data_IF_477524797946
#
_entry.id   IF_477524797946
#
_cell.length_a   1.000
_cell.length_b   1.000
_cell.length_c   1.000
_cell.angle_alpha   90.00
_cell.angle_beta   90.00
_cell.angle_gamma   90.00
#
_symmetry.space_group_name_H-M   'P 1'
#
loop_
_entity.id
_entity.type
_entity.pdbx_description
1 polymer ?
#
# COMPACT_ATOMS: atom_id res chain seq x y z
N UNK A 1 -13.20 -6.28 9.60
CA UNK A 1 -11.91 -6.01 9.26
C UNK A 1 -10.97 -6.58 10.70
N UNK A 2 -9.91 -7.08 10.03
CA UNK A 2 -8.59 -7.35 11.06
C UNK A 2 -7.38 -6.32 10.82
N UNK A 3 -7.33 -5.74 11.77
CA UNK A 3 -6.38 -4.64 11.58
C UNK A 3 -5.61 -5.25 11.19
N UNK A 4 -4.18 -4.55 10.44
CA UNK A 4 -3.08 -4.78 10.11
C UNK A 4 -2.30 -4.79 11.51
N UNK A 5 -0.72 -5.61 11.66
CA UNK A 5 0.05 -5.45 13.24
C UNK A 5 1.27 -4.96 12.79
N UNK A 6 2.09 -4.34 13.44
CA UNK A 6 3.13 -3.48 13.27
C UNK A 6 4.12 -4.61 13.24
N UNK A 7 5.11 -4.07 12.81
CA UNK A 7 6.80 -5.07 12.53
C UNK A 7 6.81 -6.33 12.25
N UNK A 8 5.39 -6.56 11.70
CA UNK A 8 5.54 -8.06 10.94
C UNK A 8 5.36 -8.34 9.19
N UNK A 9 6.27 -9.49 9.27
CA UNK A 9 6.48 -9.31 7.43
C UNK A 9 5.25 -10.05 7.15
N UNK A 10 4.23 -9.10 5.98
CA UNK A 10 3.57 -9.44 4.74
C UNK A 10 4.22 -9.06 3.30
N UNK A 11 3.29 -10.41 2.86
CA UNK A 11 3.37 -10.61 1.27
C UNK A 11 2.71 -9.01 1.47
N UNK A 12 3.15 -8.15 -0.11
CA UNK A 12 2.13 -8.07 -0.83
C UNK A 12 0.80 -8.23 -1.41
N UNK A 13 0.45 -9.30 -2.11
CA UNK A 13 -0.45 -10.01 -2.48
C UNK A 13 -1.20 -10.03 -0.79
N UNK A 14 -0.90 -10.12 0.43
CA UNK A 14 -1.56 -10.35 1.51
C UNK A 14 -2.13 -8.95 1.55
N UNK A 15 -1.53 -7.91 1.87
CA UNK A 15 -1.61 -6.72 2.09
C UNK A 15 -2.54 -5.92 0.88
N UNK A 16 -2.87 -6.39 -0.18
CA UNK A 16 -3.66 -6.35 -1.35
C UNK A 16 -4.91 -7.41 -0.78
N UNK A 17 -4.94 -8.56 -0.45
CA UNK A 17 -6.32 -8.95 0.09
C UNK A 17 -6.66 -8.16 1.44
N UNK A 18 -5.88 -7.86 2.12
CA UNK A 18 -6.38 -6.94 3.36
C UNK A 18 -7.08 -5.46 2.79
N UNK A 19 -6.91 -5.20 2.03
CA UNK A 19 -7.64 -4.04 1.55
C UNK A 19 -8.71 -4.43 0.71
N UNK A 20 -8.57 -5.14 0.07
CA UNK A 20 -9.78 -5.40 -1.03
C UNK A 20 -11.03 -6.33 -0.47
N UNK A 21 -10.38 -7.10 0.32
CA UNK A 21 -11.75 -8.20 0.88
C UNK A 21 -12.80 -7.46 1.18
N UNK A 22 -12.67 -6.30 1.56
CA UNK A 22 -14.29 -6.03 2.55
C UNK A 22 -14.44 -4.30 1.84
N UNK A 23 -13.85 -3.89 0.68
CA UNK A 23 -13.66 -2.79 -0.11
C UNK A 23 -15.54 -2.98 -0.49
N UNK A 24 -16.07 -3.70 -1.22
CA UNK A 24 -17.68 -4.30 -1.69
C UNK A 24 -18.56 -4.58 -0.66
N UNK A 25 -17.78 -4.80 0.96
CA UNK A 25 -18.83 -4.81 1.78
C UNK A 25 -18.96 -3.18 2.43
N UNK A 26 -18.16 -2.23 2.64
CA UNK A 26 -17.51 -1.11 2.71
C UNK A 26 -18.73 -0.23 1.56
N UNK A 27 -18.75 -0.60 0.23
CA UNK A 27 -18.94 0.68 -1.20
C UNK A 27 -20.53 -0.43 -1.34
N UNK A 28 -21.18 0.20 -1.84
CA UNK A 28 -21.76 -0.55 -2.98
C UNK A 28 -21.35 -0.66 -4.44
N UNK A 29 -21.29 -2.01 -4.90
CA UNK A 29 -20.68 -1.88 -6.25
C UNK A 29 -20.94 -1.27 -7.55
N UNK A 30 -20.46 -0.23 -7.22
CA UNK A 30 -20.79 1.21 -8.73
C UNK A 30 -19.62 1.50 -8.82
N UNK A 31 -18.88 1.66 -9.75
CA UNK A 31 -17.64 2.52 -10.31
C UNK A 31 -17.58 3.83 -10.13
N UNK A 32 -19.29 3.99 -10.45
CA UNK A 32 -19.56 6.07 -10.41
C UNK A 32 -19.91 6.41 -9.06
N UNK A 33 -19.74 5.47 -8.19
CA UNK A 33 -19.82 5.61 -6.73
C UNK A 33 -18.65 6.85 -6.07
N UNK A 34 -18.80 7.25 -5.21
CA UNK A 34 -17.78 7.12 -4.18
C UNK A 34 -17.38 6.34 -3.10
N UNK A 35 -16.49 6.05 -3.51
CA UNK A 35 -16.04 4.67 -2.49
C UNK A 35 -14.96 5.11 -1.50
N UNK A 36 -15.11 4.49 0.26
CA UNK A 36 -14.69 4.62 0.87
C UNK A 36 -13.00 4.02 1.15
N UNK A 37 -12.13 3.81 1.59
CA UNK A 37 -11.29 3.16 1.98
C UNK A 37 -11.60 1.87 2.93
N UNK A 38 -11.76 0.81 3.36
CA UNK A 38 -11.53 0.14 4.42
C UNK A 38 -10.29 0.60 5.36
N UNK A 39 -10.82 0.85 6.88
CA UNK A 39 -10.16 1.00 7.69
C UNK A 39 -9.07 -0.37 8.29
N UNK A 40 -8.42 -1.15 7.63
CA UNK A 40 -7.68 -1.15 7.53
C UNK A 40 -6.17 -0.91 8.54
N UNK A 41 -5.78 -0.19 8.38
CA UNK A 41 -4.93 0.72 9.54
C UNK A 41 -3.70 0.85 8.59
N UNK A 42 -3.19 0.78 7.65
CA UNK A 42 -2.73 0.62 6.32
C UNK A 42 -2.13 1.90 5.97
N UNK A 43 -3.36 2.67 5.89
CA UNK A 43 -3.40 3.99 5.68
C UNK A 43 -1.98 5.23 6.60
N UNK A 44 -2.20 4.54 7.71
CA UNK A 44 -1.55 5.77 8.75
C UNK A 44 0.07 5.06 8.77
N UNK A 45 0.41 4.28 8.21
CA UNK A 45 1.72 3.59 8.07
C UNK A 45 2.49 3.88 6.60
N UNK A 46 3.85 3.11 6.77
CA UNK A 46 4.28 3.20 5.58
C UNK A 46 4.95 1.58 5.75
N UNK A 47 5.08 1.24 4.40
CA UNK A 47 5.26 0.09 4.15
C UNK A 47 6.92 0.08 3.59
N UNK A 48 7.42 -0.88 3.99
CA UNK A 48 9.25 -1.09 4.33
C UNK A 48 9.43 -2.41 3.39
N UNK A 49 10.93 -2.60 2.81
CA UNK A 49 11.09 -3.80 2.67
C UNK A 49 12.75 -4.03 2.63
N UNK A 50 12.80 -5.42 2.39
CA UNK A 50 14.44 -5.54 3.14
C UNK A 50 15.77 -4.51 2.10
N UNK A 51 15.09 -4.00 1.03
CA UNK A 51 16.26 -3.62 -0.07
C UNK A 51 15.43 -2.89 -0.64
N UNK A 52 16.11 -1.83 -1.85
CA UNK A 52 15.77 -1.30 -2.99
C UNK A 52 14.91 -2.61 -4.07
N UNK A 53 13.29 -2.55 -4.53
CA UNK A 53 13.39 -3.53 -5.37
C UNK A 53 12.87 -2.51 -6.32
N UNK A 54 13.02 -3.10 -7.54
CA UNK A 54 12.96 -2.20 -8.81
C UNK A 54 11.40 -2.50 -9.38
N UNK A 55 10.42 -3.51 -9.12
CA UNK A 55 9.45 -3.56 -9.19
C UNK A 55 8.94 -4.30 -7.81
N UNK A 56 7.69 -4.20 -7.71
CA UNK A 56 7.04 -5.06 -6.97
C UNK A 56 6.09 -6.30 -7.77
N UNK A 57 6.33 -7.18 -6.41
CA UNK A 57 5.73 -8.38 -6.96
C UNK A 57 5.13 -9.01 -5.90
N UNK A 58 3.91 -10.16 -6.01
CA UNK A 58 3.24 -10.89 -5.08
C UNK A 58 3.96 -11.14 -3.77
N UNK A 59 4.74 -11.92 -4.00
CA UNK A 59 5.71 -12.36 -2.61
C UNK A 59 6.61 -11.76 -2.02
N UNK A 60 6.59 -9.86 -2.75
CA UNK A 60 7.38 -9.36 -2.29
C UNK A 60 7.39 -9.39 -0.70
N UNK A 61 8.04 -9.12 0.43
CA UNK A 61 7.89 -8.93 1.71
C UNK A 61 7.99 -7.24 2.28
N UNK A 62 6.96 -7.17 2.73
CA UNK A 62 7.09 -5.65 3.40
C UNK A 62 6.88 -5.91 5.23
N UNK A 63 7.40 -4.34 5.72
CA UNK A 63 6.74 -4.92 6.95
C UNK A 63 6.25 -3.01 6.69
N UNK A 64 5.31 -3.35 7.91
CA UNK A 64 4.19 -2.08 8.12
C UNK A 64 5.16 -1.19 9.87
N UNK A 65 5.26 -0.02 9.53
CA UNK A 65 5.77 0.84 10.47
C UNK A 65 5.77 2.47 10.37
N UNK A 66 5.47 3.35 11.42
CA UNK A 66 5.40 4.46 11.45
C UNK A 66 6.67 5.65 10.44
N UNK A 67 5.94 6.85 10.45
CA UNK A 67 6.68 7.91 9.21
C UNK A 67 7.95 8.09 9.81
N UNK A 68 8.65 8.43 9.32
CA UNK A 68 10.18 8.91 9.04
C UNK A 68 9.78 10.49 10.29
N UNK A 69 10.63 10.82 11.29
CA UNK A 69 10.11 11.81 11.67
C UNK A 69 11.49 13.08 11.36
N UNK A 70 11.01 14.06 11.20
CA UNK A 70 11.58 15.34 10.78
C UNK A 70 11.75 16.06 11.77
N UNK A 71 13.57 16.16 12.01
CA UNK A 71 13.53 16.70 13.36
C UNK A 71 13.81 18.38 12.84
N UNK A 72 14.58 19.32 13.52
CA UNK A 72 14.30 20.20 13.54
C UNK A 72 15.29 21.40 12.86
N UNK A 73 16.41 20.07 12.07
CA UNK A 73 18.00 20.92 11.50
C UNK A 73 17.28 19.58 9.98
N UNK A 74 15.84 19.80 9.68
CA UNK A 74 15.66 18.66 8.73
C UNK A 74 15.96 17.98 8.70
N UNK A 75 16.50 17.01 9.49
CA UNK A 75 17.18 15.81 9.00
C UNK A 75 15.32 14.34 8.55
N UNK A 76 15.81 13.58 7.89
CA UNK A 76 14.55 12.52 8.45
C UNK A 76 15.25 11.28 8.75
N UNK A 77 14.58 11.07 10.15
CA UNK A 77 15.04 9.87 10.76
C UNK A 77 14.00 8.86 11.36
N UNK A 78 14.22 7.50 10.75
CA UNK A 78 13.65 6.39 10.37
C UNK A 78 13.31 5.97 11.83
N UNK A 79 12.31 5.01 12.12
CA UNK A 79 12.26 4.24 13.58
C UNK A 79 13.04 3.93 13.24
N UNK A 80 12.87 3.36 14.76
CA UNK A 80 14.06 2.52 15.16
C UNK A 80 14.48 0.99 14.60
N UNK A 81 13.21 0.60 14.44
CA UNK A 81 12.54 -1.22 13.55
C UNK A 81 13.31 -0.75 12.21
N UNK A 82 13.41 -0.31 11.42
CA UNK A 82 13.90 0.53 10.41
C UNK A 82 15.07 0.57 10.42
N UNK A 83 16.15 1.46 11.03
CA UNK A 83 17.45 1.28 11.42
C UNK A 83 17.64 -0.07 11.46
N UNK A 84 17.70 -0.74 12.29
CA UNK A 84 17.94 -1.83 12.74
C UNK A 84 18.03 -2.90 11.83
N UNK A 85 16.80 -2.98 10.82
CA UNK A 85 16.59 -4.39 10.41
C UNK A 85 17.06 -3.62 8.98
N UNK A 86 17.50 -2.39 8.45
CA UNK A 86 18.00 -1.96 7.40
C UNK A 86 17.15 -2.33 6.21
N UNK A 87 15.99 -1.73 6.48
CA UNK A 87 14.31 -1.59 5.36
C UNK A 87 14.53 -0.39 4.92
N UNK A 88 13.99 -0.81 3.67
CA UNK A 88 13.86 0.96 3.02
C UNK A 88 12.70 1.12 3.13
N UNK A 89 12.08 2.17 2.66
CA UNK A 89 10.80 2.79 2.26
C UNK A 89 10.64 2.20 1.06
N UNK A 90 8.73 1.39 0.66
CA UNK A 90 8.51 1.01 -0.74
C UNK A 90 7.67 2.09 -1.23
N UNK A 91 6.68 2.43 -0.31
CA UNK A 91 5.31 3.13 -0.71
C UNK A 91 5.20 3.64 1.05
N UNK A 92 4.23 4.54 1.12
CA UNK A 92 3.39 5.82 1.79
C UNK A 92 1.84 4.48 1.74
N UNK A 93 1.43 4.04 2.88
CA UNK A 93 0.20 3.53 3.32
C UNK A 93 -1.21 4.22 2.42
N UNK A 94 -1.05 5.69 2.38
CA UNK A 94 -2.09 6.18 2.40
C UNK A 94 -1.90 6.51 0.62
N UNK A 95 -0.61 6.46 0.21
CA UNK A 95 -0.62 5.87 -1.96
C UNK A 95 -0.76 4.54 -1.96
N UNK A 96 -0.54 3.22 -1.31
CA UNK A 96 -0.75 2.02 -1.12
C UNK A 96 -2.18 2.31 -1.25
N UNK A 97 -3.13 2.43 -0.55
CA UNK A 97 -4.18 2.05 -0.50
C UNK A 97 -5.02 3.07 -1.71
N UNK A 98 -4.64 4.29 -1.94
CA UNK A 98 -4.90 5.07 -3.24
C UNK A 98 -5.13 4.34 -4.18
N UNK A 99 -4.13 3.66 -5.05
CA UNK A 99 -3.83 2.85 -6.15
C UNK A 99 -4.83 1.87 -6.35
N UNK A 100 -5.14 1.04 -4.89
CA UNK A 100 -5.98 -0.34 -4.73
C UNK A 100 -7.00 0.70 -5.09
N UNK A 101 -7.75 1.41 -4.17
CA UNK A 101 -8.83 2.56 -4.89
C UNK A 101 -9.07 2.67 -5.95
N UNK A 102 -8.26 3.54 -6.86
CA UNK A 102 -7.56 3.71 -8.15
C UNK A 102 -8.55 2.89 -9.28
N UNK A 103 -7.93 1.70 -8.61
CA UNK A 103 -7.87 0.06 -9.68
C UNK A 103 -9.53 -0.52 -9.68
N UNK A 104 -10.01 -0.02 -8.09
CA UNK A 104 -11.81 -0.30 -8.51
C UNK A 104 -12.68 0.73 -8.55
N UNK A 105 -12.05 1.97 -9.05
CA UNK A 105 -12.56 2.76 -9.70
C UNK A 105 -13.01 2.98 -11.41
N UNK A 106 -12.38 2.42 -11.25
CA UNK A 106 -12.04 1.47 -13.07
C UNK A 106 -12.39 0.52 -13.29
N UNK A 107 -12.16 -0.74 -12.63
CA UNK A 107 -12.93 -2.04 -12.88
C UNK A 107 -13.77 -2.84 -11.12
N UNK A 108 -15.13 -3.47 -11.31
CA UNK A 108 -15.76 -3.94 -10.30
C UNK A 108 -14.49 -5.29 -10.06
N UNK A 109 -14.06 -5.72 -9.95
CA UNK A 109 -13.09 -7.16 -9.86
C UNK A 109 -11.46 -6.95 -10.82
N UNK A 110 -10.87 -6.24 -10.43
CA UNK A 110 -9.61 -6.32 -10.57
C UNK A 110 -8.44 -7.49 -10.38
N UNK A 111 -7.79 -8.06 -10.61
CA UNK A 111 -6.84 -8.90 -10.61
C UNK A 111 -5.76 -8.62 -9.89
N UNK A 112 -5.23 -9.75 -8.91
CA UNK A 112 -3.90 -9.33 -8.37
C UNK A 112 -2.78 -8.78 -8.87
N UNK A 113 -2.83 -9.29 -10.31
CA UNK A 113 -2.03 -9.02 -11.44
C UNK A 113 -2.31 -7.19 -11.95
N UNK A 114 -3.63 -6.69 -11.90
CA UNK A 114 -3.62 -5.67 -12.23
C UNK A 114 -3.35 -4.88 -10.93
N UNK A 115 -3.79 -5.25 -9.94
CA UNK A 115 -3.35 -4.30 -8.61
C UNK A 115 -1.83 -4.03 -8.25
N UNK A 116 -0.82 -4.88 -8.70
CA UNK A 116 0.58 -5.12 -9.02
C UNK A 116 1.18 -3.91 -10.14
N UNK A 117 0.40 -4.04 -11.09
CA UNK A 117 0.52 -3.48 -12.20
C UNK A 117 0.83 -1.74 -11.79
N UNK A 118 -1.06 -2.01 -11.41
CA UNK A 118 -0.89 -0.81 -10.91
C UNK A 118 -0.32 -0.05 -9.91
N UNK A 119 0.51 -0.64 -8.83
CA UNK A 119 1.58 0.08 -7.53
C UNK A 119 2.93 0.18 -8.70
N UNK A 120 3.27 -0.93 -9.47
CA UNK A 120 4.46 -0.44 -10.67
C UNK A 120 4.14 0.71 -10.85
N UNK A 121 2.97 0.81 -12.00
CA UNK A 121 2.76 1.87 -12.63
C UNK A 121 2.73 3.46 -11.94
N UNK A 122 1.81 3.30 -10.61
CA UNK A 122 2.27 4.59 -10.54
C UNK A 122 3.54 5.22 -9.70
N UNK A 123 4.43 4.29 -8.94
CA UNK A 123 5.18 4.04 -8.41
C UNK A 123 6.65 5.12 -9.60
N UNK A 124 5.99 4.53 -10.70
CA UNK A 124 7.30 5.01 -11.73
C UNK A 124 6.82 6.61 -12.78
N UNK A 125 5.32 6.24 -12.53
CA UNK A 125 4.56 7.53 -13.25
C UNK A 125 3.32 9.12 -12.45
N UNK A 126 3.95 8.46 -10.83
CA UNK A 126 3.34 9.27 -9.80
C UNK A 126 1.62 9.79 -10.55
N UNK A 127 1.03 8.67 -11.55
CA UNK A 127 -0.10 8.46 -11.60
C UNK A 127 -1.03 7.18 -11.96
N UNK A 128 -2.36 7.25 -12.10
CA UNK A 128 -2.88 5.56 -12.36
C UNK A 128 -2.96 5.66 -13.23
N UNK A 129 -3.14 4.08 -13.31
CA UNK A 129 -2.74 3.21 -14.69
C UNK A 129 -3.93 2.80 -15.05
N UNK A 130 -4.29 3.11 -16.20
CA UNK A 130 -5.39 3.19 -17.12
C UNK A 130 -5.87 1.64 -17.30
N UNK A 131 -7.01 1.03 -16.84
CA UNK A 131 -6.86 -0.29 -16.56
C UNK A 131 -8.52 -0.50 -18.22
N UNK A 132 -8.88 -2.15 -18.56
CA UNK A 132 -9.27 -2.72 -19.45
C UNK A 132 -10.03 -2.88 -19.05
#
# INVERSE_FOLDING_TARGET
MGKVEWRKPYKISELIEIVTKDYWVLNEPDIHGKHLCPDTGIFDLQLYTRKFEEEIYEDLVCYLEDYPEITDDDEEVFPEFVAEEGLVLLYSGENFEAVISGAFDQKLNPSMKEFIDSLNYYRDNDSYLDLE
#
